data_IF_337038370436
#
_entry.id   IF_337038370436
#
_cell.length_a   1.000
_cell.length_b   1.000
_cell.length_c   1.000
_cell.angle_alpha   90.00
_cell.angle_beta   90.00
_cell.angle_gamma   90.00
#
_symmetry.space_group_name_H-M   'P 1'
#
loop_
_entity.id
_entity.type
_entity.pdbx_description
1 polymer ?
#
# COMPACT_ATOMS: atom_id res chain seq x y z
N UNK A 1 4.42 13.40 25.62
CA UNK A 1 3.74 12.31 24.12
C UNK A 1 5.11 11.98 23.62
N UNK A 2 5.01 10.74 23.72
CA UNK A 2 6.57 10.49 23.20
C UNK A 2 5.51 9.70 21.49
N UNK A 3 5.61 9.95 20.31
CA UNK A 3 5.21 9.39 19.28
C UNK A 3 5.81 8.62 18.21
N UNK A 4 5.59 7.86 18.10
CA UNK A 4 6.52 6.65 17.55
C UNK A 4 5.46 6.20 16.12
N UNK A 5 6.35 6.78 15.31
CA UNK A 5 6.17 6.76 13.92
C UNK A 5 6.36 5.01 13.26
N UNK A 6 5.26 4.95 12.97
CA UNK A 6 5.34 3.71 12.23
C UNK A 6 5.56 3.79 10.79
N UNK A 7 6.03 2.65 10.04
CA UNK A 7 5.87 2.55 8.56
C UNK A 7 4.63 2.32 7.95
N UNK A 8 3.74 2.93 6.95
CA UNK A 8 2.58 3.33 6.39
C UNK A 8 2.51 2.00 5.84
N UNK A 9 3.81 2.26 4.56
CA UNK A 9 4.08 2.08 3.14
C UNK A 9 5.77 1.54 3.01
N UNK A 10 5.55 0.47 2.50
CA UNK A 10 7.30 0.07 1.36
C UNK A 10 6.86 0.62 0.06
N UNK A 11 7.88 0.92 -0.61
CA UNK A 11 7.62 1.57 -1.82
C UNK A 11 8.68 0.53 -2.99
N UNK A 12 8.45 0.22 -4.03
CA UNK A 12 9.42 -0.23 -4.53
C UNK A 12 9.44 0.38 -6.29
N UNK A 13 10.50 1.40 -6.56
CA UNK A 13 10.65 2.38 -7.76
C UNK A 13 11.33 1.30 -8.81
N UNK A 14 10.97 1.10 -10.04
CA UNK A 14 10.88 0.46 -10.93
C UNK A 14 11.21 1.18 -12.16
N UNK A 15 11.87 0.95 -13.20
CA UNK A 15 12.36 2.03 -14.64
C UNK A 15 10.43 2.26 -15.52
N UNK A 16 9.87 1.20 -14.91
CA UNK A 16 8.31 1.58 -15.60
C UNK A 16 7.06 1.46 -14.39
N UNK A 17 7.33 1.33 -13.49
CA UNK A 17 6.22 1.18 -12.66
C UNK A 17 6.73 1.58 -10.94
N UNK A 18 5.73 2.11 -10.32
CA UNK A 18 5.77 2.20 -8.28
C UNK A 18 5.04 0.54 -8.32
N UNK A 19 5.66 0.38 -7.28
CA UNK A 19 4.96 -1.06 -6.69
C UNK A 19 4.89 -0.08 -5.03
N UNK A 20 4.05 -0.42 -4.42
CA UNK A 20 3.41 0.12 -2.99
C UNK A 20 2.94 -1.19 -2.42
N UNK A 21 3.43 -1.37 -1.55
CA UNK A 21 2.85 -2.73 -0.04
C UNK A 21 2.56 -1.46 1.21
N UNK A 22 1.11 -1.36 0.54
CA UNK A 22 0.29 -0.51 1.87
C UNK A 22 0.00 -1.63 3.68
N UNK A 23 0.39 -1.00 4.38
CA UNK A 23 0.12 -1.51 5.36
C UNK A 23 -1.52 -1.54 6.35
N UNK A 24 -2.10 -2.39 4.84
CA UNK A 24 -3.66 -2.65 5.66
C UNK A 24 -3.76 -3.81 5.64
N UNK A 25 -5.10 -4.66 5.94
CA UNK A 25 -5.34 -5.92 5.36
C UNK A 25 -6.55 -6.03 4.14
N UNK A 26 -5.60 -6.74 3.26
CA UNK A 26 -6.63 -7.13 2.07
C UNK A 26 -8.00 -7.59 1.84
N UNK A 27 -8.22 -7.98 3.13
CA UNK A 27 -9.74 -8.89 3.25
C UNK A 27 -10.93 -8.07 3.78
N UNK A 28 -10.01 -6.61 4.78
CA UNK A 28 -11.31 -5.62 5.11
C UNK A 28 -11.31 -4.66 3.73
N UNK A 29 -10.14 -3.94 3.45
CA UNK A 29 -9.98 -3.18 2.13
C UNK A 29 -9.36 -3.94 1.15
N UNK A 30 -10.59 -4.28 0.52
CA UNK A 30 -9.84 -4.91 -1.08
C UNK A 30 -9.07 -3.64 -1.68
N UNK A 31 -8.03 -3.70 -2.58
CA UNK A 31 -7.37 -3.11 -3.11
C UNK A 31 -8.84 -2.76 -4.61
N UNK A 32 -7.78 -1.50 -5.20
CA UNK A 32 -8.26 -0.84 -6.82
C UNK A 32 -8.21 -2.36 -7.45
N UNK A 33 -9.02 -2.45 -8.35
CA UNK A 33 -9.05 -3.94 -9.36
C UNK A 33 -8.28 -3.19 -10.47
N UNK A 34 -7.41 -4.47 -10.54
CA UNK A 34 -6.41 -4.63 -11.78
C UNK A 34 -5.13 -4.12 -11.76
N UNK A 35 -5.19 -3.37 -10.79
CA UNK A 35 -3.82 -3.10 -9.67
C UNK A 35 -3.26 -3.46 -8.48
N UNK A 36 -4.29 -4.23 -7.83
CA UNK A 36 -3.60 -4.65 -6.92
C UNK A 36 -4.29 -5.94 -6.47
N UNK A 37 -3.02 -6.49 -5.35
CA UNK A 37 -3.39 -7.77 -4.80
C UNK A 37 -3.00 -7.69 -3.52
N UNK A 38 -3.70 -9.25 -3.18
CA UNK A 38 -3.41 -9.57 -1.74
C UNK A 38 -1.98 -10.72 -1.86
N UNK A 39 -1.04 -9.76 -1.00
CA UNK A 39 0.40 -10.50 -0.67
C UNK A 39 0.68 -11.21 0.87
N UNK A 40 -0.29 -11.01 1.49
CA UNK A 40 -1.00 -11.86 2.83
C UNK A 40 0.09 -12.78 3.02
N UNK A 41 -0.31 -13.50 2.15
CA UNK A 41 0.19 -15.50 1.89
C UNK A 41 1.29 -15.82 1.51
N UNK A 42 2.19 -14.88 0.26
CA UNK A 42 2.94 -14.87 -0.85
C UNK A 42 4.40 -14.22 -0.29
N UNK A 43 4.53 -13.48 0.83
CA UNK A 43 5.63 -13.40 1.13
C UNK A 43 6.52 -12.02 0.21
N UNK A 44 6.80 -10.84 0.69
CA UNK A 44 6.93 -9.83 -0.06
C UNK A 44 8.11 -9.11 1.16
N UNK A 45 9.29 -8.01 -0.11
CA UNK A 45 10.84 -7.65 1.01
C UNK A 45 9.47 -6.03 1.69
N UNK A 46 9.84 -5.97 2.94
CA UNK A 46 8.98 -4.85 3.99
C UNK A 46 7.75 -5.21 4.53
N UNK A 47 7.34 -3.87 4.68
CA UNK A 47 6.09 -4.07 5.82
C UNK A 47 4.65 -4.22 5.07
N UNK A 48 3.34 -4.51 4.70
CA UNK A 48 2.08 -4.05 4.04
C UNK A 48 1.64 -5.40 3.26
N UNK A 49 0.23 -5.76 4.23
CA UNK A 49 -0.26 -7.05 2.87
C UNK A 49 -1.33 -6.64 1.64
N UNK A 50 -1.24 -5.15 1.21
CA UNK A 50 -2.05 -4.76 0.11
C UNK A 50 -0.96 -4.25 -0.78
N UNK A 51 -0.01 -5.25 -2.05
CA UNK A 51 0.49 -4.42 -3.03
C UNK A 51 -0.22 -3.82 -3.76
N UNK A 52 -0.11 -3.36 -4.77
CA UNK A 52 -0.70 -1.89 -5.50
C UNK A 52 0.16 -1.26 -6.72
N UNK A 53 0.50 -1.76 -8.05
CA UNK A 53 1.24 -1.50 -8.84
C UNK A 53 0.92 -0.22 -9.69
N UNK A 54 1.77 1.21 -9.38
CA UNK A 54 1.11 2.32 -10.45
C UNK A 54 2.49 2.06 -11.71
N UNK A 55 1.19 2.20 -12.78
CA UNK A 55 2.20 2.83 -14.05
C UNK A 55 1.77 3.84 -14.46
N UNK A 56 0.64 4.49 -14.50
CA UNK A 56 0.02 6.07 -14.68
C UNK A 56 -0.31 6.81 -13.53
N UNK A 57 -0.94 8.02 -13.75
CA UNK A 57 -1.06 9.00 -12.48
C UNK A 57 -2.54 8.86 -12.62
N UNK A 58 -3.51 8.13 -13.29
CA UNK A 58 -4.55 7.69 -12.96
C UNK A 58 -4.46 7.09 -11.89
N UNK A 59 -3.65 5.72 -12.00
CA UNK A 59 -3.08 4.56 -11.31
C UNK A 59 -3.31 5.02 -9.62
N UNK A 60 -2.05 6.32 -9.99
CA UNK A 60 -1.98 6.86 -8.18
C UNK A 60 -3.01 7.19 -7.88
N UNK A 61 -3.90 8.06 -8.32
CA UNK A 61 -5.03 8.87 -7.71
C UNK A 61 -6.52 7.92 -7.39
N UNK A 62 -6.34 6.47 -8.13
CA UNK A 62 -6.84 5.34 -7.42
C UNK A 62 -6.51 4.59 -6.48
N UNK A 63 -4.98 4.66 -6.52
CA UNK A 63 -4.65 4.43 -5.09
C UNK A 63 -4.75 5.25 -3.59
N UNK A 64 -4.82 6.29 -4.17
CA UNK A 64 -4.69 7.47 -2.94
C UNK A 64 -5.74 7.28 -1.65
N UNK A 65 -7.18 6.94 -1.76
CA UNK A 65 -7.63 6.57 -0.38
C UNK A 65 -7.20 5.32 0.39
N UNK A 66 -6.13 4.60 -0.62
CA UNK A 66 -5.55 3.48 0.15
C UNK A 66 -4.34 3.47 1.44
N UNK A 67 -4.27 4.77 0.53
CA UNK A 67 -2.65 5.11 1.24
C UNK A 67 -3.34 6.12 2.14
N UNK A 68 -4.47 6.84 2.21
CA UNK A 68 -5.07 7.68 3.28
C UNK A 68 -5.61 6.35 5.25
N UNK A 69 -6.38 5.37 4.26
CA UNK A 69 -6.81 4.39 4.80
C UNK A 69 -4.93 3.98 5.56
N UNK A 70 -4.40 3.23 5.21
CA UNK A 70 -2.99 3.03 5.56
C UNK A 70 -2.34 4.48 6.84
N UNK A 71 -2.08 5.27 6.57
CA UNK A 71 -1.55 6.23 7.34
C UNK A 71 -2.98 6.31 8.71
N UNK A 72 -4.31 6.62 8.41
CA UNK A 72 -5.17 6.41 9.86
C UNK A 72 -4.87 5.27 10.22
N UNK A 73 -4.70 4.33 10.11
CA UNK A 73 -4.90 2.93 10.46
C UNK A 73 -3.28 2.94 11.84
N UNK A 74 -2.48 3.86 11.25
CA UNK A 74 -1.04 3.36 11.40
C UNK A 74 -0.76 4.20 12.33
N UNK A 75 -0.56 5.71 11.97
CA UNK A 75 -0.49 6.80 12.88
C UNK A 75 -1.82 7.79 13.01
N UNK A 76 -2.91 7.07 13.68
CA UNK A 76 -3.96 7.79 14.55
C UNK A 76 -3.48 7.39 16.01
#
# INVERSE_FOLDING_TARGET
>A
VYKISQNIVCMEVRKQKVTLYLKVNPKEIPGPPGISRDVSNIGHYGTGDLEITLKSQDDFETAMPFIEKAYQKVGG
#
